data_IF_301773569655
#
_entry.id   IF_301773569655
#
_cell.length_a   1.000
_cell.length_b   1.000
_cell.length_c   1.000
_cell.angle_alpha   90.00
_cell.angle_beta   90.00
_cell.angle_gamma   90.00
#
_symmetry.space_group_name_H-M   'P 1'
#
loop_
_entity.id
_entity.type
_entity.pdbx_description
1 polymer ?
#
# COMPACT_ATOMS: atom_id res chain seq x y z
N UNK A 1 -22.64 22.77 -2.72
CA UNK A 1 -21.86 22.47 -1.68
C UNK A 1 -21.84 21.73 -0.40
N UNK A 2 -21.43 20.15 -0.43
CA UNK A 2 -21.77 19.63 0.51
C UNK A 2 -20.84 19.89 2.07
N UNK A 3 -21.33 19.94 3.34
CA UNK A 3 -21.15 19.80 4.30
C UNK A 3 -20.05 19.05 5.08
N UNK A 4 -18.84 19.76 5.00
CA UNK A 4 -17.80 18.63 5.44
C UNK A 4 -17.93 18.52 6.93
N UNK A 5 -18.18 17.62 7.82
CA UNK A 5 -18.40 17.33 8.83
C UNK A 5 -17.34 16.51 9.20
N UNK A 6 -16.68 16.80 10.51
CA UNK A 6 -15.25 16.43 11.07
C UNK A 6 -15.12 15.06 10.94
N UNK A 7 -15.99 14.15 11.14
CA UNK A 7 -15.68 12.49 10.20
C UNK A 7 -14.87 12.17 9.36
N UNK A 8 -15.58 13.29 8.32
CA UNK A 8 -14.80 12.74 6.45
C UNK A 8 -13.45 12.41 6.96
N UNK A 9 -12.88 14.39 7.39
CA UNK A 9 -11.51 14.43 7.15
C UNK A 9 -10.55 13.43 7.93
N UNK A 10 -11.23 12.73 8.86
CA UNK A 10 -10.34 11.25 9.96
C UNK A 10 -10.20 10.24 8.76
N UNK A 11 -11.25 9.93 7.97
CA UNK A 11 -11.05 8.39 6.99
C UNK A 11 -9.76 8.72 6.38
N UNK A 12 -10.08 9.73 5.80
CA UNK A 12 -8.91 10.72 4.66
C UNK A 12 -7.43 10.41 5.10
N UNK A 13 -7.61 10.78 6.03
CA UNK A 13 -6.29 11.17 7.12
C UNK A 13 -5.95 9.17 7.82
N UNK A 14 -7.20 8.52 7.70
CA UNK A 14 -6.60 7.18 7.94
C UNK A 14 -6.20 6.35 6.89
N UNK A 15 -6.66 6.41 5.74
CA UNK A 15 -6.52 5.92 4.26
C UNK A 15 -5.03 6.16 3.97
N UNK A 16 -4.72 7.63 4.15
CA UNK A 16 -3.33 8.10 3.90
C UNK A 16 -2.34 7.65 4.66
N UNK A 17 -2.81 7.50 6.00
CA UNK A 17 -1.54 6.76 6.96
C UNK A 17 -1.66 5.79 6.77
N UNK A 18 -2.53 4.93 6.20
CA UNK A 18 -2.31 3.03 5.84
C UNK A 18 -1.76 3.54 4.37
N UNK A 19 -1.53 4.20 3.33
CA UNK A 19 -0.92 4.09 2.53
C UNK A 19 1.07 4.10 2.78
N UNK A 20 0.92 5.53 3.76
CA UNK A 20 2.36 5.66 4.40
C UNK A 20 3.15 4.13 5.30
N UNK A 21 2.26 4.05 5.91
CA UNK A 21 2.72 2.53 7.00
C UNK A 21 2.94 1.53 5.81
N UNK A 22 1.81 1.40 4.80
CA UNK A 22 2.51 0.38 3.88
C UNK A 22 3.60 0.38 2.95
N UNK A 23 4.09 1.57 2.40
CA UNK A 23 5.35 1.94 1.91
C UNK A 23 6.72 2.01 3.06
N UNK A 24 6.38 2.24 4.38
CA UNK A 24 7.26 2.22 5.14
C UNK A 24 7.67 0.98 5.74
N UNK A 25 7.01 0.17 5.29
CA UNK A 25 7.29 -1.28 6.17
C UNK A 25 7.61 -2.01 4.80
N UNK A 26 7.26 -1.49 3.43
CA UNK A 26 8.10 -2.03 2.31
C UNK A 26 9.11 -1.74 2.22
N UNK A 27 9.85 -0.41 2.55
CA UNK A 27 10.68 -0.06 2.39
C UNK A 27 12.26 -0.20 4.01
N UNK A 28 11.76 -0.74 4.77
CA UNK A 28 11.92 -1.18 6.18
C UNK A 28 12.31 -2.54 5.35
N UNK A 29 11.52 -3.54 5.21
CA UNK A 29 11.18 -5.00 4.67
C UNK A 29 12.69 -5.22 3.37
N UNK A 30 13.05 -4.49 2.66
CA UNK A 30 14.08 -4.25 1.52
C UNK A 30 15.44 -3.77 2.00
N UNK A 31 15.32 -2.84 2.69
CA UNK A 31 16.34 -2.76 3.87
C UNK A 31 17.36 -3.72 4.69
N UNK A 32 16.17 -4.28 5.69
CA UNK A 32 16.49 -5.71 6.27
C UNK A 32 17.18 -6.33 5.57
N UNK A 33 16.86 -7.02 3.98
CA UNK A 33 16.73 -7.95 3.43
C UNK A 33 17.84 -7.37 2.48
N UNK A 34 18.58 -6.27 2.63
CA UNK A 34 19.58 -5.60 1.64
C UNK A 34 18.70 -5.56 0.38
N UNK A 35 17.61 -5.69 -0.06
CA UNK A 35 17.11 -5.68 -1.58
C UNK A 35 16.85 -4.51 -2.02
N UNK A 36 16.83 -4.02 -3.38
CA UNK A 36 16.34 -2.86 -4.01
C UNK A 36 14.41 -2.83 -4.61
N UNK A 37 13.88 -2.57 -3.93
CA UNK A 37 12.52 -2.07 -4.48
C UNK A 37 12.04 -2.47 -5.62
N UNK A 38 11.21 -3.26 -6.55
CA UNK A 38 11.42 -3.21 -7.92
C UNK A 38 10.99 -2.33 -8.76
N UNK A 39 9.70 -1.47 -7.75
CA UNK A 39 8.98 -0.34 -8.70
C UNK A 39 9.50 0.64 -8.53
N UNK A 40 10.04 0.99 -7.46
CA UNK A 40 11.34 1.85 -6.70
C UNK A 40 12.49 1.97 -7.18
N UNK A 41 12.75 1.27 -8.16
CA UNK A 41 14.04 1.00 -9.08
C UNK A 41 14.20 2.05 -9.42
N UNK A 42 15.89 2.90 -9.41
CA UNK A 42 16.50 3.63 -10.49
C UNK A 42 15.98 5.02 -10.47
N UNK A 43 15.04 5.52 -9.35
CA UNK A 43 14.88 6.66 -9.53
C UNK A 43 15.13 7.24 -8.26
N UNK A 44 15.42 6.49 -6.46
CA UNK A 44 15.99 7.39 -5.30
C UNK A 44 16.71 6.18 -4.68
N UNK A 45 17.04 4.79 -4.53
CA UNK A 45 17.38 4.06 -3.62
C UNK A 45 18.60 3.93 -3.85
N UNK A 46 19.25 5.07 -2.35
CA UNK A 46 20.55 5.13 -1.67
C UNK A 46 19.85 4.70 -0.21
N UNK A 47 20.83 2.82 -0.20
CA UNK A 47 20.78 2.31 0.73
C UNK A 47 20.29 2.35 2.22
N UNK A 48 20.22 4.38 2.19
CA UNK A 48 19.95 5.20 3.36
C UNK A 48 19.12 6.16 3.40
N UNK A 49 18.17 5.89 1.93
CA UNK A 49 17.43 7.11 1.74
C UNK A 49 16.79 7.55 3.55
N UNK A 50 16.00 8.67 3.50
CA UNK A 50 14.60 8.79 4.14
C UNK A 50 13.66 8.37 3.79
N UNK A 51 13.74 7.26 4.83
CA UNK A 51 12.18 6.05 4.39
C UNK A 51 11.18 6.82 5.19
N UNK A 52 11.60 7.45 6.00
CA UNK A 52 10.72 8.29 6.91
C UNK A 52 9.55 9.14 5.68
N UNK A 53 10.55 10.17 5.16
CA UNK A 53 10.03 11.29 4.00
C UNK A 53 9.51 10.76 2.97
N UNK A 54 9.91 9.68 2.56
CA UNK A 54 9.20 8.42 1.23
C UNK A 54 7.87 8.68 1.81
N UNK A 55 7.94 7.88 2.78
CA UNK A 55 6.58 7.26 3.11
C UNK A 55 5.66 8.55 3.37
N UNK A 56 6.24 9.48 4.15
CA UNK A 56 5.51 10.77 4.22
C UNK A 56 4.85 11.21 3.33
N UNK A 57 6.29 11.32 2.29
CA UNK A 57 5.26 12.05 0.47
C UNK A 57 4.12 11.24 -0.38
N UNK A 58 4.43 9.68 -0.21
CA UNK A 58 3.96 8.89 -0.60
C UNK A 58 2.46 9.09 -0.19
N UNK A 59 2.08 8.98 1.57
CA UNK A 59 1.17 8.95 2.55
C UNK A 59 0.79 11.15 1.81
N UNK A 60 0.91 12.10 1.79
CA UNK A 60 0.78 13.59 1.48
C UNK A 60 -0.28 13.25 -0.14
N UNK A 61 0.29 12.45 -0.95
CA UNK A 61 0.17 12.52 -2.12
C UNK A 61 -0.94 11.77 -2.15
N UNK A 62 -1.17 10.68 -2.06
CA UNK A 62 -2.51 9.64 -1.76
C UNK A 62 -3.39 10.90 -1.01
N UNK A 63 -3.23 10.66 -0.15
CA UNK A 63 -4.39 11.99 0.19
C UNK A 63 -4.87 13.02 -0.80
N UNK A 64 -3.54 13.90 -1.42
CA UNK A 64 -4.18 15.01 -2.39
C UNK A 64 -5.14 14.39 -3.64
N UNK A 65 -4.75 13.54 -4.34
CA UNK A 65 -5.47 12.83 -4.79
C UNK A 65 -6.45 11.39 -4.71
N UNK A 66 -6.17 11.31 -3.77
CA UNK A 66 -7.90 10.67 -3.01
C UNK A 66 -8.94 11.89 -2.56
N UNK A 67 -8.68 13.26 -2.35
CA UNK A 67 -9.83 14.63 -2.14
C UNK A 67 -9.81 14.70 -3.47
N UNK A 68 -8.82 14.29 -4.93
CA UNK A 68 -9.75 15.03 -6.28
C UNK A 68 -10.54 13.99 -6.40
N UNK A 69 -10.07 12.67 -6.32
CA UNK A 69 -10.94 11.39 -7.06
C UNK A 69 -12.50 11.51 -6.22
N UNK A 70 -12.12 11.45 -4.60
CA UNK A 70 -13.40 11.48 -4.21
C UNK A 70 -14.47 12.61 -4.62
N UNK A 71 -14.20 13.63 -4.84
CA UNK A 71 -14.82 15.03 -5.31
C UNK A 71 -15.41 14.65 -6.70
N UNK A 72 -14.56 13.86 -7.18
CA UNK A 72 -15.97 13.25 -8.74
C UNK A 72 -16.75 12.48 -8.23
N UNK A 73 -16.29 11.21 -7.18
CA UNK A 73 -17.22 10.18 -7.32
C UNK A 73 -16.86 9.52 -5.62
N UNK A 74 -16.95 8.79 -4.94
CA UNK A 74 -16.70 7.71 -3.99
C UNK A 74 -16.35 6.53 -4.13
N UNK A 75 -16.92 5.96 -5.36
CA UNK A 75 -16.39 4.53 -6.48
C UNK A 75 -15.16 5.03 -6.48
N UNK A 76 -14.92 6.74 -7.43
CA UNK A 76 -13.76 6.95 -8.15
C UNK A 76 -12.19 6.74 -6.97
N UNK A 77 -13.14 7.16 -5.73
CA UNK A 77 -12.00 6.93 -4.70
C UNK A 77 -11.28 5.73 -4.29
N UNK A 78 -12.63 4.67 -4.28
CA UNK A 78 -12.36 3.03 -3.72
C UNK A 78 -11.26 2.65 -4.45
N UNK A 79 -11.20 2.94 -6.00
CA UNK A 79 -11.19 2.21 -7.35
C UNK A 79 -9.69 2.87 -6.83
N UNK A 80 -9.02 4.15 -7.09
CA UNK A 80 -7.46 4.73 -6.64
C UNK A 80 -7.31 4.20 -5.54
N UNK A 81 -7.87 3.81 -4.36
CA UNK A 81 -7.48 2.99 -3.53
C UNK A 81 -7.04 1.65 -3.92
N UNK A 82 -7.79 0.94 -4.15
CA UNK A 82 -7.25 -0.33 -4.98
C UNK A 82 -6.46 -0.68 -5.64
N UNK A 83 -6.43 0.37 -6.24
CA UNK A 83 -5.09 0.42 -7.23
C UNK A 83 -3.79 0.92 -6.54
N UNK A 84 -3.75 1.75 -5.68
CA UNK A 84 -2.28 1.81 -4.89
C UNK A 84 -2.08 0.75 -3.74
N UNK A 85 -2.97 -0.03 -3.23
CA UNK A 85 -3.12 -0.99 -2.53
C UNK A 85 -2.54 -2.41 -3.35
N UNK A 86 -2.86 -2.10 -4.46
CA UNK A 86 -2.52 -3.47 -5.81
C UNK A 86 -0.84 -3.69 -5.50
N UNK A 87 -0.62 -2.07 -5.46
CA UNK A 87 1.01 -1.79 -6.38
C UNK A 87 1.47 -2.11 -4.91
N UNK A 88 1.90 -1.65 -4.22
CA UNK A 88 1.85 -1.77 -2.38
C UNK A 88 2.15 -3.55 -2.22
N UNK A 89 1.26 -3.82 -2.02
CA UNK A 89 1.06 -5.35 -1.99
C UNK A 89 1.90 -6.25 -3.13
N UNK A 90 1.62 -5.89 -3.81
CA UNK A 90 2.57 -6.50 -5.53
C UNK A 90 4.22 -6.84 -4.78
N UNK A 91 4.35 -5.12 -4.82
CA UNK A 91 5.88 -5.09 -4.19
C UNK A 91 6.19 -5.50 -2.51
N UNK A 92 5.09 -5.23 -1.87
CA UNK A 92 5.50 -6.46 -0.55
C UNK A 92 5.87 -8.11 -1.27
N UNK A 93 5.16 -8.38 -1.77
CA UNK A 93 4.95 -9.49 -1.98
C UNK A 93 6.70 -9.81 -2.70
N UNK A 94 6.85 -9.35 -3.86
CA UNK A 94 7.98 -9.69 -4.77
C UNK A 94 9.02 -9.44 -3.66
N UNK A 95 9.23 -8.06 -2.55
CA UNK A 95 10.50 -8.40 -1.67
C UNK A 95 10.54 -9.49 -0.52
N UNK A 96 9.43 -10.09 -0.23
CA UNK A 96 8.73 -10.81 0.97
C UNK A 96 9.42 -12.69 -0.06
N UNK A 97 8.55 -13.08 -1.47
CA UNK A 97 10.07 -13.84 -2.24
C UNK A 97 11.14 -13.85 -2.38
N UNK A 98 11.78 -12.54 -2.25
CA UNK A 98 13.16 -12.72 -2.55
C UNK A 98 14.08 -12.15 -1.06
N UNK A 99 13.20 -12.55 0.00
CA UNK A 99 13.79 -12.18 1.28
C UNK A 99 13.04 -13.63 2.10
N UNK A 100 12.51 -13.54 2.71
CA UNK A 100 11.45 -14.08 4.09
C UNK A 100 11.64 -15.59 3.53
N UNK A 101 10.57 -15.45 2.57
CA UNK A 101 10.28 -17.16 1.59
C UNK A 101 11.36 -17.75 1.11
N UNK A 102 12.41 -16.75 0.88
CA UNK A 102 13.45 -17.65 -0.17
C UNK A 102 14.40 -18.19 1.07
N UNK A 103 14.08 -17.49 2.22
CA UNK A 103 15.09 -17.80 3.61
C UNK A 103 14.38 -19.32 3.90
N UNK A 104 12.99 -19.23 3.77
CA UNK A 104 12.67 -20.43 4.15
C UNK A 104 12.17 -21.58 3.68
N UNK A 105 12.05 -21.46 2.31
CA UNK A 105 12.01 -22.29 0.75
C UNK A 105 13.03 -22.52 -0.27
N UNK A 106 13.50 -21.24 0.22
CA UNK A 106 14.20 -21.84 -1.33
C UNK A 106 15.10 -22.60 -1.74
N UNK A 107 15.60 -23.20 -0.81
CA UNK A 107 16.41 -24.75 -1.03
C UNK A 107 15.62 -25.70 -1.40
N UNK A 108 14.08 -26.00 -1.56
CA UNK A 108 13.37 -26.58 -1.53
C UNK A 108 11.99 -26.65 -2.61
N UNK A 109 12.18 -25.23 -3.18
CA UNK A 109 10.73 -25.18 -3.88
C UNK A 109 11.55 -24.01 -5.01
N UNK A 110 11.49 -24.49 -6.06
CA UNK A 110 11.65 -23.18 -7.74
C UNK A 110 11.06 -22.01 -7.14
N UNK A 111 12.05 -21.21 -7.61
CA UNK A 111 10.99 -19.48 -7.56
C UNK A 111 10.44 -19.20 -7.35
N UNK A 112 9.63 -19.72 -8.83
CA UNK A 112 8.35 -19.31 -8.98
C UNK A 112 7.47 -20.27 -8.00
N UNK A 113 7.21 -21.31 -7.56
CA UNK A 113 6.60 -21.76 -6.49
C UNK A 113 6.81 -20.75 -4.94
N UNK A 114 8.10 -20.21 -4.73
CA UNK A 114 7.84 -19.35 -3.54
C UNK A 114 7.68 -17.39 -3.79
N UNK A 115 7.57 -17.27 -5.42
CA UNK A 115 6.71 -15.73 -5.62
C UNK A 115 5.43 -16.58 -5.83
N UNK A 116 4.78 -17.46 -5.91
CA UNK A 116 3.46 -17.65 -5.90
C UNK A 116 2.97 -17.53 -4.44
N UNK A 117 3.18 -18.82 -3.67
CA UNK A 117 2.90 -18.67 -1.73
C UNK A 117 3.22 -17.01 -1.66
N UNK A 118 4.34 -16.03 -1.75
CA UNK A 118 4.38 -14.53 -1.28
C UNK A 118 3.08 -14.13 -1.91
N UNK A 119 3.14 -14.19 -3.34
CA UNK A 119 1.78 -13.32 -3.97
C UNK A 119 0.40 -13.46 -3.16
N UNK A 120 0.07 -14.82 -2.93
CA UNK A 120 -1.34 -15.36 -2.09
C UNK A 120 -1.05 -14.94 -1.44
N UNK A 121 -0.15 -14.80 -0.38
CA UNK A 121 -0.11 -13.79 1.11
C UNK A 121 -0.21 -12.59 1.06
N UNK A 122 0.64 -11.81 0.11
CA UNK A 122 0.20 -10.37 -0.10
C UNK A 122 -1.04 -9.80 -0.82
N UNK A 123 -1.71 -10.48 -1.59
CA UNK A 123 -3.15 -10.22 -1.82
C UNK A 123 -3.94 -10.04 -1.28
N UNK A 124 -3.94 -11.39 -0.02
CA UNK A 124 -4.88 -11.62 0.70
C UNK A 124 -4.88 -9.98 1.77
N UNK A 125 -3.58 -10.04 2.39
CA UNK A 125 -3.06 -8.80 2.63
C UNK A 125 -3.68 -7.50 2.77
N UNK A 126 -3.68 -7.05 1.08
CA UNK A 126 -4.48 -6.62 0.26
C UNK A 126 -5.46 -6.18 0.24
N UNK A 127 -6.19 -7.89 0.18
CA UNK A 127 -7.73 -7.27 0.04
C UNK A 127 -8.48 -7.16 1.25
N UNK A 128 -7.82 -7.46 2.36
CA UNK A 128 -7.98 -7.10 4.01
C UNK A 128 -8.02 -5.63 3.81
N UNK A 129 -6.73 -5.00 3.41
CA UNK A 129 -6.76 -3.49 3.70
C UNK A 129 -7.81 -2.52 3.23
N UNK A 130 -7.90 -3.17 1.75
CA UNK A 130 -9.11 -2.41 1.01
C UNK A 130 -10.37 -2.43 1.50
N UNK A 131 -10.83 -3.92 2.10
CA UNK A 131 -12.10 -4.04 2.94
C UNK A 131 -11.73 -2.94 4.09
N UNK A 132 -11.47 -2.84 4.82
CA UNK A 132 -11.37 -2.23 5.79
C UNK A 132 -11.00 -0.60 5.71
N UNK A 133 -10.90 -0.50 4.08
CA UNK A 133 -11.29 0.79 3.95
C UNK A 133 -12.43 1.20 3.49
N UNK A 134 -13.01 0.18 2.65
CA UNK A 134 -14.27 0.40 2.09
C UNK A 134 -15.35 0.25 3.31
N UNK A 135 -14.88 -0.32 4.49
CA UNK A 135 -15.53 0.12 5.63
C UNK A 135 -15.62 0.91 6.38
N UNK A 136 -14.44 1.64 6.36
CA UNK A 136 -14.34 3.32 7.07
C UNK A 136 -15.19 4.64 6.19
N UNK A 137 -15.39 4.13 5.07
CA UNK A 137 -15.91 5.04 4.06
C UNK A 137 -17.65 4.44 4.07
N UNK A 138 -18.23 3.67 4.84
CA UNK A 138 -19.25 2.98 4.50
C UNK A 138 -20.30 3.35 4.82
N UNK A 139 -20.31 4.61 6.07
CA UNK A 139 -21.36 5.33 6.27
C UNK A 139 -21.61 6.38 5.33
N UNK A 140 -20.32 6.98 4.74
CA UNK A 140 -20.74 7.83 3.32
C UNK A 140 -21.14 7.43 2.10
N UNK A 141 -20.61 6.07 1.54
CA UNK A 141 -21.19 5.37 0.68
C UNK A 141 -22.72 5.17 0.55
N UNK A 142 -23.37 4.71 1.64
CA UNK A 142 -24.80 4.33 1.95
C UNK A 142 -25.99 5.78 2.27
N UNK A 143 -24.78 6.80 2.13
CA UNK A 143 -25.85 8.05 2.16
C UNK A 143 -26.00 8.86 0.87
N UNK A 144 -25.63 8.04 0.15
CA UNK A 144 -25.43 8.72 -1.56
C UNK A 144 -26.69 7.68 -2.21
#
# INVERSE_FOLDING_TARGET
MVFFGKSFLFEFCMTAAIQGLLVFSLLKLNLFYAQVPFFIRGLWWKKSSNILILSLSVAFLALAIGLVTFGQSPLSYIIFNAALITIWYLEISISLSRGYFNDIFGKDLPKEIVLLISFIVGINGGYFTLMFIIKMFRPILNSL
#
